data_IF_420099354312
#
_entry.id   IF_420099354312
#
_cell.length_a   1.000
_cell.length_b   1.000
_cell.length_c   1.000
_cell.angle_alpha   90.00
_cell.angle_beta   90.00
_cell.angle_gamma   90.00
#
_symmetry.space_group_name_H-M   'P 1'
#
loop_
_entity.id
_entity.type
_entity.pdbx_description
1 polymer ?
#
# COMPACT_ATOMS: atom_id res chain seq x y z
N UNK A 1 -7.39 12.53 -5.60
CA UNK A 1 -5.86 11.88 -6.01
C UNK A 1 -4.78 12.41 -5.06
N UNK A 2 -5.61 13.40 -3.85
CA UNK A 2 -4.06 13.35 -2.61
C UNK A 2 -4.04 12.38 -1.93
N UNK A 3 -4.38 11.70 -2.03
CA UNK A 3 -4.68 10.23 -1.11
C UNK A 3 -3.12 9.26 -1.79
N UNK A 4 -3.29 9.11 -2.78
CA UNK A 4 -2.05 8.15 -3.64
C UNK A 4 -0.95 8.89 -3.46
N UNK A 5 -1.00 10.15 -4.19
CA UNK A 5 0.57 10.98 -3.65
C UNK A 5 0.73 10.91 -2.03
N UNK A 6 0.07 11.47 -1.08
CA UNK A 6 0.34 11.39 0.16
C UNK A 6 1.19 10.00 0.68
N UNK A 7 0.58 8.92 0.02
CA UNK A 7 0.82 7.34 0.26
C UNK A 7 2.44 7.15 -0.44
N UNK A 8 2.63 7.88 -2.07
CA UNK A 8 3.68 7.61 -3.06
C UNK A 8 4.68 8.52 -1.76
N UNK A 9 4.37 9.12 -1.30
CA UNK A 9 5.66 10.40 -0.82
C UNK A 9 6.25 9.61 0.76
N UNK A 10 5.16 9.29 1.28
CA UNK A 10 5.37 8.38 2.48
C UNK A 10 6.08 7.42 2.62
N UNK A 11 5.89 6.80 1.54
CA UNK A 11 6.39 5.16 1.01
C UNK A 11 7.94 6.08 0.55
N UNK A 12 8.38 6.88 -0.13
CA UNK A 12 9.66 7.28 -1.02
C UNK A 12 10.37 8.32 0.88
N UNK A 13 9.50 8.33 1.61
CA UNK A 13 10.28 8.91 3.37
C UNK A 13 10.49 7.86 3.85
N UNK A 14 9.53 6.68 3.56
CA UNK A 14 10.05 5.53 4.28
C UNK A 14 11.88 4.92 3.74
N UNK A 15 11.80 4.85 2.35
CA UNK A 15 12.62 4.40 2.01
C UNK A 15 14.19 5.28 2.00
N UNK A 16 14.07 6.36 2.55
CA UNK A 16 15.13 7.45 2.58
C UNK A 16 15.69 6.60 4.48
N UNK A 17 14.59 6.94 5.23
CA UNK A 17 14.77 6.12 6.71
C UNK A 17 15.24 5.05 6.35
N UNK A 18 15.25 4.32 5.89
CA UNK A 18 15.08 2.77 5.23
C UNK A 18 17.26 3.12 5.33
N UNK A 19 17.40 3.62 3.85
CA UNK A 19 18.75 3.56 3.26
C UNK A 19 20.16 3.68 4.10
N UNK A 20 20.74 2.49 3.98
CA UNK A 20 21.96 2.32 5.02
C UNK A 20 22.87 3.43 3.87
N UNK A 21 23.46 3.44 3.17
CA UNK A 21 24.09 4.57 2.55
C UNK A 21 23.66 6.19 1.69
N UNK A 22 23.89 6.67 2.02
CA UNK A 22 23.84 7.83 0.96
C UNK A 22 24.96 8.34 0.33
N UNK A 23 24.79 8.67 -1.23
CA UNK A 23 26.09 8.97 -2.15
C UNK A 23 26.34 10.53 -2.44
N UNK A 24 26.87 11.15 -2.61
CA UNK A 24 26.93 12.51 -3.52
C UNK A 24 27.70 12.79 -4.46
N UNK A 25 27.40 13.21 -5.69
CA UNK A 25 27.99 13.55 -6.85
C UNK A 25 28.67 14.94 -6.86
N UNK A 26 30.16 15.17 -6.92
CA UNK A 26 30.35 16.19 -7.19
C UNK A 26 30.42 16.89 -7.80
N UNK A 27 29.83 17.92 -8.47
CA UNK A 27 29.90 18.63 -9.83
C UNK A 27 30.70 18.78 -10.61
N UNK A 28 32.05 18.80 -9.97
CA UNK A 28 33.33 19.61 -11.04
C UNK A 28 34.19 18.30 -10.96
N UNK A 29 33.93 17.10 -10.15
CA UNK A 29 34.87 16.05 -10.51
C UNK A 29 34.13 14.37 -11.03
N UNK A 30 32.80 14.95 -10.94
CA UNK A 30 31.93 14.20 -11.62
C UNK A 30 31.83 12.57 -10.50
N UNK A 31 32.81 12.71 -9.23
CA UNK A 31 32.96 11.17 -8.23
C UNK A 31 32.03 10.97 -7.53
N UNK A 32 31.71 10.04 -6.86
CA UNK A 32 30.71 9.46 -6.28
C UNK A 32 31.17 9.39 -4.55
N UNK A 33 31.27 10.31 -4.04
CA UNK A 33 31.35 9.68 -2.22
C UNK A 33 30.41 9.81 -1.20
N UNK A 34 30.57 8.76 -0.55
CA UNK A 34 29.67 8.48 0.68
C UNK A 34 29.06 9.78 1.39
N UNK A 35 28.31 10.01 1.48
CA UNK A 35 27.63 11.04 2.53
C UNK A 35 28.27 11.13 4.40
N UNK A 36 29.41 12.20 4.52
CA UNK A 36 29.21 11.97 6.22
C UNK A 36 27.71 11.33 7.17
N UNK A 37 28.25 11.06 8.15
CA UNK A 37 27.84 10.05 8.56
C UNK A 37 26.66 11.32 9.95
N UNK A 38 26.81 12.57 10.33
CA UNK A 38 25.79 13.39 10.43
C UNK A 38 25.30 14.18 9.07
N UNK A 39 25.35 14.34 8.53
CA UNK A 39 24.62 14.57 6.97
C UNK A 39 23.34 13.38 6.66
N UNK A 40 24.02 12.40 6.72
CA UNK A 40 23.37 10.77 6.93
C UNK A 40 22.35 10.80 8.02
N UNK A 41 22.71 11.54 9.23
CA UNK A 41 21.63 11.16 10.48
C UNK A 41 20.24 12.38 9.89
N UNK A 42 21.03 13.66 9.82
CA UNK A 42 19.98 14.75 9.29
C UNK A 42 19.01 14.42 7.74
N UNK A 43 19.23 13.90 7.23
CA UNK A 43 18.65 13.27 6.05
C UNK A 43 17.59 12.35 6.85
N UNK A 44 17.50 11.04 7.39
CA UNK A 44 17.11 10.60 8.18
C UNK A 44 16.10 11.11 9.03
N UNK A 45 16.40 12.49 9.85
CA UNK A 45 15.71 12.98 10.55
C UNK A 45 14.26 13.50 9.79
N UNK A 46 15.16 14.36 8.44
CA UNK A 46 13.57 15.13 8.53
C UNK A 46 13.07 14.06 7.21
N UNK A 47 13.53 13.29 7.00
CA UNK A 47 12.87 11.89 6.18
C UNK A 47 11.50 11.21 7.13
N UNK A 48 12.34 11.05 8.62
CA UNK A 48 11.24 11.02 9.93
C UNK A 48 10.48 11.34 10.00
N UNK A 49 10.55 13.52 9.96
CA UNK A 49 9.56 14.01 10.04
C UNK A 49 8.53 14.05 9.44
N UNK A 50 8.66 14.24 8.23
CA UNK A 50 8.12 13.85 6.51
C UNK A 50 7.23 13.06 6.50
N UNK A 51 7.91 11.77 7.04
CA UNK A 51 6.48 10.18 7.41
C UNK A 51 5.65 10.48 8.13
N UNK A 52 5.94 11.51 9.36
CA UNK A 52 5.18 10.88 10.40
C UNK A 52 3.48 12.07 9.18
N UNK A 53 4.20 13.44 9.22
CA UNK A 53 3.06 14.23 8.45
C UNK A 53 2.28 13.44 7.40
N UNK A 54 3.07 12.62 6.52
CA UNK A 54 2.24 11.93 5.58
C UNK A 54 1.70 10.92 5.58
N UNK A 55 1.69 9.94 6.91
CA UNK A 55 1.01 9.09 7.69
C UNK A 55 0.17 10.23 7.95
N UNK A 56 0.27 10.94 8.67
CA UNK A 56 -1.50 12.22 9.03
C UNK A 56 -2.53 12.34 7.97
N UNK A 57 -1.51 13.02 7.35
CA UNK A 57 -2.30 13.26 5.88
C UNK A 57 -3.35 11.86 5.25
N UNK A 58 -2.30 10.92 4.96
CA UNK A 58 -2.80 9.94 4.90
C UNK A 58 -4.14 9.03 5.34
N UNK A 59 -4.27 9.00 6.42
CA UNK A 59 -5.09 8.85 7.73
C UNK A 59 -6.25 9.62 7.59
N UNK A 60 -5.89 10.82 7.75
CA UNK A 60 -7.01 12.12 7.62
C UNK A 60 -7.85 12.48 6.04
N UNK A 61 -7.17 12.02 4.92
CA UNK A 61 -7.41 11.51 4.04
C UNK A 61 -8.43 9.97 3.46
N UNK A 62 -8.08 8.79 4.54
CA UNK A 62 -9.19 7.95 5.19
C UNK A 62 -10.66 7.86 5.40
N UNK A 63 -10.41 9.18 6.35
CA UNK A 63 -11.05 9.62 7.17
C UNK A 63 -12.57 9.80 6.38
N UNK A 64 -12.29 10.21 5.09
CA UNK A 64 -13.93 10.58 4.16
C UNK A 64 -14.77 9.56 3.99
N UNK A 65 -13.95 8.04 4.28
CA UNK A 65 -14.66 7.28 3.89
C UNK A 65 -14.86 5.96 4.81
N UNK A 66 -14.54 6.64 5.84
CA UNK A 66 -15.01 6.11 7.13
C UNK A 66 -17.11 6.39 7.58
N UNK A 67 -17.55 7.00 7.15
CA UNK A 67 -19.04 6.82 7.01
C UNK A 67 -19.44 5.69 5.87
N UNK A 68 -20.65 5.60 6.40
CA UNK A 68 -21.56 4.69 5.66
C UNK A 68 -21.81 4.84 3.87
N UNK A 69 -21.27 5.63 3.54
CA UNK A 69 -21.24 6.20 1.82
C UNK A 69 -20.09 5.32 1.63
N UNK A 70 -20.25 4.45 0.27
CA UNK A 70 -19.73 3.72 -0.94
C UNK A 70 -18.99 5.17 -1.06
N UNK A 71 -17.54 4.17 -1.24
CA UNK A 71 -16.73 5.09 -1.82
C UNK A 71 -16.89 5.02 -3.16
N UNK A 72 -16.67 6.47 -4.10
CA UNK A 72 -16.90 6.74 -5.47
C UNK A 72 -16.38 5.45 -6.35
N UNK A 73 -16.84 5.39 -7.45
CA UNK A 73 -16.38 4.46 -8.46
C UNK A 73 -15.19 4.89 -8.82
N UNK A 74 -14.95 5.65 -9.51
CA UNK A 74 -13.80 6.65 -10.28
C UNK A 74 -12.60 6.34 -8.78
N UNK A 75 -12.85 6.45 -7.47
CA UNK A 75 -11.67 6.47 -6.43
C UNK A 75 -11.34 5.13 -5.91
N UNK A 76 -12.32 4.09 -6.33
CA UNK A 76 -12.18 2.66 -5.54
C UNK A 76 -10.38 2.00 -5.97
N UNK A 77 -10.76 2.24 -7.09
CA UNK A 77 -8.97 1.93 -7.36
C UNK A 77 -7.77 2.43 -6.97
N UNK A 78 -8.00 3.49 -6.19
CA UNK A 78 -6.95 4.54 -5.81
C UNK A 78 -7.14 4.35 -4.45
N UNK A 79 -7.75 4.93 -3.89
CA UNK A 79 -8.02 3.64 -2.40
C UNK A 79 -7.45 2.24 -2.44
N UNK A 80 -8.32 1.42 -2.86
CA UNK A 80 -7.57 0.50 -2.69
C UNK A 80 -5.88 -0.02 -2.77
N UNK A 81 -5.62 0.66 -3.94
CA UNK A 81 -3.93 1.04 -3.77
C UNK A 81 -3.17 1.11 -2.52
N UNK A 82 -4.09 2.32 -2.67
CA UNK A 82 -3.21 2.79 -1.13
C UNK A 82 -3.38 2.39 0.23
N UNK A 83 -4.21 1.68 0.47
CA UNK A 83 -4.56 0.57 1.41
C UNK A 83 -3.17 -0.56 1.20
N UNK A 84 -3.30 -1.04 0.08
CA UNK A 84 -2.16 -2.15 -0.02
C UNK A 84 -0.97 -1.55 0.05
N UNK A 85 -0.75 -0.44 -0.17
CA UNK A 85 0.56 0.33 0.15
C UNK A 85 1.12 0.70 1.48
N UNK A 86 0.00 1.03 2.49
CA UNK A 86 0.29 1.02 3.65
C UNK A 86 0.21 -0.24 4.48
N UNK A 87 -0.16 -1.59 3.37
CA UNK A 87 0.12 -2.71 4.66
C UNK A 87 1.24 -3.20 4.34
N UNK A 88 1.88 -2.85 3.41
CA UNK A 88 3.18 -3.31 2.64
C UNK A 88 3.60 -2.17 3.33
N UNK A 89 3.88 -1.19 3.81
CA UNK A 89 5.24 -0.41 4.75
C UNK A 89 4.77 -0.87 6.29
N UNK A 90 3.77 -0.96 6.73
CA UNK A 90 3.53 -1.55 8.07
C UNK A 90 3.80 -2.97 8.39
N UNK A 91 3.46 -3.88 7.60
CA UNK A 91 4.29 -5.03 7.53
C UNK A 91 5.69 -4.73 7.69
N UNK A 92 6.46 -4.16 6.71
CA UNK A 92 7.79 -3.86 6.49
C UNK A 92 8.66 -3.92 7.72
N UNK A 93 8.06 -2.85 8.35
CA UNK A 93 8.13 -2.05 9.58
C UNK A 93 8.81 -2.74 10.36
N UNK A 94 6.92 -3.97 10.61
CA UNK A 94 7.25 -4.60 12.03
C UNK A 94 8.44 -5.66 12.16
N UNK A 95 8.61 -6.44 10.33
CA UNK A 95 9.34 -7.56 10.18
C UNK A 95 11.15 -6.85 10.40
N UNK A 96 10.77 -5.74 9.95
CA UNK A 96 12.48 -5.57 9.46
C UNK A 96 12.72 -4.33 10.39
N UNK A 97 12.07 -3.67 10.93
CA UNK A 97 12.49 -2.51 11.59
C UNK A 97 11.97 -2.42 13.13
N UNK A 98 13.04 -2.07 14.00
CA UNK A 98 11.73 -1.76 15.50
C UNK A 98 11.32 -0.55 14.71
N UNK A 99 9.88 -0.49 15.23
CA UNK A 99 8.48 0.62 15.14
C UNK A 99 9.54 1.71 15.72
N UNK A 100 9.68 2.56 15.15
CA UNK A 100 10.04 4.42 15.81
C UNK A 100 8.98 4.52 17.05
N UNK A 101 7.22 4.24 16.64
CA UNK A 101 6.74 4.52 17.39
C UNK A 101 5.84 3.39 17.54
N UNK A 102 5.35 2.92 18.94
CA UNK A 102 4.30 1.19 18.80
C UNK A 102 3.26 1.42 17.82
N UNK A 103 2.99 2.24 17.53
CA UNK A 103 1.59 2.17 16.43
C UNK A 103 1.33 1.72 15.14
N UNK A 104 2.88 0.82 15.00
CA UNK A 104 2.28 0.16 13.58
C UNK A 104 1.74 -1.19 13.22
N UNK A 105 1.79 -1.49 14.73
CA UNK A 105 1.20 -2.85 14.58
C UNK A 105 -0.65 -2.35 14.72
N UNK A 106 -0.67 -1.64 15.88
CA UNK A 106 -2.52 -0.94 15.91
C UNK A 106 -2.53 -0.55 14.51
N UNK A 107 -2.04 0.11 13.73
CA UNK A 107 -2.35 0.80 12.39
C UNK A 107 -1.99 -0.46 11.30
N UNK A 108 -1.54 -1.14 11.41
CA UNK A 108 -1.68 -2.41 10.54
C UNK A 108 -3.24 -3.14 10.33
N UNK A 109 -3.70 -3.23 11.51
CA UNK A 109 -4.54 -3.91 12.20
C UNK A 109 -5.89 -3.27 11.75
N UNK A 110 -6.01 -1.69 11.64
CA UNK A 110 -6.42 -0.91 11.34
C UNK A 110 -6.87 -0.69 10.08
N UNK A 111 -6.16 -0.45 9.43
CA UNK A 111 -6.10 -0.64 7.93
C UNK A 111 -6.42 -1.98 7.23
N UNK A 112 -5.81 -3.22 8.22
CA UNK A 112 -6.36 -4.12 7.44
C UNK A 112 -7.92 -4.66 7.63
N UNK A 113 -8.85 -3.79 8.54
CA UNK A 113 -10.24 -4.24 9.27
C UNK A 113 -10.74 -2.82 8.00
N UNK A 114 -10.35 -1.87 7.80
CA UNK A 114 -10.74 -0.99 6.70
C UNK A 114 -10.80 -1.98 5.49
N UNK A 115 -9.45 -2.19 4.79
CA UNK A 115 -9.57 -2.77 3.62
C UNK A 115 -10.70 -3.79 3.54
N UNK A 116 -10.96 -4.82 4.82
CA UNK A 116 -11.67 -5.63 4.42
C UNK A 116 -13.48 -5.40 4.64
N UNK A 117 -13.85 -4.56 4.98
CA UNK A 117 -14.77 -3.90 4.99
C UNK A 117 -15.51 -3.23 3.74
N UNK A 118 -13.83 -2.70 2.99
CA UNK A 118 -15.26 -1.78 1.97
C UNK A 118 -14.54 -3.00 0.69
N UNK A 119 -13.34 -3.61 0.56
CA UNK A 119 -13.12 -4.28 -0.25
C UNK A 119 -13.35 -5.92 -0.54
N UNK A 120 -13.56 -6.55 0.39
CA UNK A 120 -14.25 -8.06 0.60
C UNK A 120 -15.40 -8.29 -0.58
N UNK A 121 -15.72 -7.52 -1.44
CA UNK A 121 -16.82 -8.25 -2.67
C UNK A 121 -15.74 -9.01 -3.86
N UNK A 122 -16.51 -9.37 -4.49
CA UNK A 122 -16.42 -10.77 -5.54
C UNK A 122 -15.56 -8.91 -6.76
N UNK A 123 -16.41 -8.53 -6.93
CA UNK A 123 -16.47 -6.56 -7.83
C UNK A 123 -15.45 -6.61 -7.15
N UNK A 124 -14.55 -6.17 -5.94
CA UNK A 124 -13.52 -5.33 -5.72
C UNK A 124 -12.08 -6.17 -5.56
N UNK A 125 -12.21 -7.26 -5.66
CA UNK A 125 -11.04 -8.42 -5.46
C UNK A 125 -10.89 -8.18 -6.87
N UNK A 126 -11.85 -8.11 -8.19
CA UNK A 126 -11.18 -8.05 -9.50
C UNK A 126 -11.34 -6.78 -10.00
N UNK A 127 -10.76 -5.80 -9.14
CA UNK A 127 -10.48 -4.28 -9.76
C UNK A 127 -9.47 -4.17 -11.05
N UNK A 128 -10.25 -3.56 -12.57
CA UNK A 128 -9.67 -3.33 -13.38
C UNK A 128 -9.60 -1.71 -13.33
N UNK A 129 -9.00 -1.00 -14.10
CA UNK A 129 -8.88 0.56 -14.47
C UNK A 129 -9.45 0.82 -15.63
N UNK A 130 -10.07 -0.36 -16.78
CA UNK A 130 -10.31 0.06 -17.42
C UNK A 130 -12.04 0.98 -17.34
N UNK A 131 -12.74 0.33 -16.47
CA UNK A 131 -14.18 1.15 -15.84
C UNK A 131 -13.74 2.80 -15.80
N UNK A 132 -12.58 2.88 -15.98
CA UNK A 132 -12.46 4.60 -15.08
C UNK A 132 -11.86 5.54 -16.75
N UNK A 133 -11.26 4.68 -17.15
CA UNK A 133 -10.69 5.27 -18.55
C UNK A 133 -11.36 6.53 -18.80
N UNK A 134 -12.73 6.65 -18.72
CA UNK A 134 -13.62 7.75 -19.37
C UNK A 134 -13.59 8.96 -18.15
N UNK A 135 -13.50 8.53 -17.53
CA UNK A 135 -13.84 9.46 -16.05
C UNK A 135 -13.03 10.71 -15.64
N UNK A 136 -11.50 10.65 -16.52
CA UNK A 136 -10.30 11.61 -16.97
C UNK A 136 -10.20 12.57 -17.43
N UNK A 137 -10.37 13.79 -17.15
CA UNK A 137 -10.16 15.28 -18.13
C UNK A 137 -8.98 15.33 -18.82
N UNK A 138 -9.36 15.87 -20.41
CA UNK A 138 -7.91 15.99 -21.01
C UNK A 138 -7.28 16.41 -20.73
N UNK A 139 -6.08 16.62 -20.66
CA UNK A 139 -5.14 16.26 -19.99
C UNK A 139 -4.39 16.14 -18.79
N UNK A 140 -5.13 15.30 -18.02
CA UNK A 140 -4.59 14.56 -17.06
C UNK A 140 -3.33 13.39 -17.25
N UNK A 141 -2.12 14.22 -16.50
CA UNK A 141 -1.17 13.29 -16.71
C UNK A 141 -1.38 11.91 -15.56
N UNK A 142 -1.59 12.18 -14.52
CA UNK A 142 -1.59 11.61 -13.44
C UNK A 142 -2.22 9.91 -13.34
N UNK A 143 -3.16 9.97 -14.89
CA UNK A 143 -3.71 8.54 -15.40
C UNK A 143 -2.14 7.26 -14.62
N UNK A 144 -0.89 7.77 -15.49
CA UNK A 144 -0.26 6.73 -15.56
C UNK A 144 0.52 6.68 -14.16
N UNK A 145 0.39 7.43 -13.14
CA UNK A 145 0.50 7.38 -12.14
C UNK A 145 -0.12 6.25 -11.23
N UNK A 146 -1.36 6.64 -11.31
CA UNK A 146 -2.43 5.67 -10.77
C UNK A 146 -1.83 4.36 -11.20
N UNK A 147 -2.01 3.59 -12.90
CA UNK A 147 -2.25 2.36 -13.49
C UNK A 147 -0.46 1.91 -13.09
N UNK A 148 0.51 2.57 -12.86
CA UNK A 148 1.85 1.68 -12.40
C UNK A 148 1.46 1.63 -10.53
N UNK A 149 0.87 2.43 -9.94
CA UNK A 149 1.04 2.10 -8.06
C UNK A 149 -0.05 0.87 -8.22
N UNK A 150 -1.40 1.23 -8.72
CA UNK A 150 -2.24 0.28 -8.92
C UNK A 150 -1.85 -1.35 -9.30
N UNK A 151 -1.22 -1.59 -10.92
CA UNK A 151 -0.33 -2.74 -10.96
C UNK A 151 0.23 -3.36 -10.19
N UNK A 152 1.09 -1.88 -9.52
CA UNK A 152 2.75 -3.03 -8.90
C UNK A 152 1.68 -3.55 -7.45
N UNK A 153 0.65 -2.28 -6.87
CA UNK A 153 0.18 -3.30 -5.25
C UNK A 153 -0.95 -4.51 -6.01
N UNK A 154 -1.25 -4.99 -6.92
CA UNK A 154 -1.81 -6.08 -7.35
C UNK A 154 -0.76 -7.31 -7.42
N UNK A 155 0.84 -6.61 -8.15
CA UNK A 155 1.84 -7.82 -8.46
C UNK A 155 2.12 -8.39 -7.00
N UNK A 156 2.00 -7.24 -6.09
CA UNK A 156 2.26 -7.67 -4.30
C UNK A 156 1.43 -8.36 -4.04
N UNK A 157 -0.11 -7.57 -3.63
CA UNK A 157 -0.51 -8.38 -3.38
C UNK A 157 -0.46 -10.19 -4.35
N UNK A 158 -0.21 -10.60 -5.34
CA UNK A 158 -0.47 -11.79 -5.45
C UNK A 158 0.40 -12.80 -5.04
N UNK A 159 1.43 -11.77 -5.08
CA UNK A 159 2.93 -12.26 -3.96
C UNK A 159 2.78 -12.32 -2.92
N UNK A 160 2.34 -11.68 -1.91
CA UNK A 160 1.65 -12.16 -0.28
C UNK A 160 0.77 -13.27 -0.30
N UNK A 161 -0.10 -13.32 -1.51
CA UNK A 161 -0.95 -14.74 -1.11
C UNK A 161 -0.19 -15.82 -1.50
N UNK A 162 0.95 -15.75 -2.09
CA UNK A 162 1.38 -16.88 -2.42
C UNK A 162 2.97 -17.00 -1.08
N UNK A 163 3.30 -16.31 -0.39
CA UNK A 163 4.14 -16.40 0.55
C UNK A 163 3.31 -16.67 1.63
N UNK A 164 2.29 -15.48 1.94
CA UNK A 164 1.86 -15.93 3.57
C UNK A 164 1.09 -17.23 3.89
N UNK A 165 0.58 -18.34 2.85
CA UNK A 165 -0.09 -19.09 2.92
C UNK A 165 1.19 -20.36 4.00
N UNK A 166 3.12 -20.15 3.86
CA UNK A 166 3.65 -20.48 5.02
C UNK A 166 3.58 -20.22 6.52
N UNK A 167 2.47 -19.25 6.72
CA UNK A 167 2.69 -18.33 8.02
C UNK A 167 3.92 -18.60 8.78
N UNK A 168 4.94 -17.60 8.65
CA UNK A 168 5.75 -18.25 9.88
C UNK A 168 6.24 -17.09 10.72
N UNK A 169 5.77 -16.15 10.77
CA UNK A 169 5.26 -14.72 11.20
C UNK A 169 4.11 -14.40 12.32
N UNK A 170 4.11 -13.63 13.61
CA UNK A 170 2.78 -13.07 13.60
C UNK A 170 2.60 -12.65 12.81
N UNK A 171 3.23 -11.28 12.35
CA UNK A 171 2.31 -10.40 11.80
C UNK A 171 1.84 -10.95 10.42
N UNK A 172 2.11 -11.70 9.94
CA UNK A 172 1.86 -13.17 8.28
C UNK A 172 0.61 -13.85 8.74
N UNK A 173 0.43 -13.83 10.10
CA UNK A 173 -0.75 -14.70 10.66
C UNK A 173 -1.62 -13.93 10.99
N UNK A 174 -1.53 -12.52 11.11
CA UNK A 174 -2.59 -11.43 10.85
C UNK A 174 -2.47 -11.21 9.67
N UNK A 175 -2.22 -10.93 8.78
CA UNK A 175 -2.33 -10.27 7.75
C UNK A 175 -3.32 -11.59 7.17
N UNK A 176 -2.95 -13.03 7.09
CA UNK A 176 -3.16 -14.13 6.64
C UNK A 176 -5.18 -13.98 7.35
N UNK A 177 -5.11 -13.96 8.33
CA UNK A 177 -6.63 -13.77 9.13
C UNK A 177 -7.67 -12.97 8.18
N UNK A 178 -6.86 -11.79 8.72
CA UNK A 178 -7.84 -10.30 8.06
C UNK A 178 -7.81 -10.27 7.12
N UNK A 179 -7.12 -10.36 5.76
CA UNK A 179 -7.21 -10.33 4.47
C UNK A 179 -7.05 -11.19 3.41
N UNK A 180 -5.94 -12.20 3.61
CA UNK A 180 -6.00 -13.11 2.58
C UNK A 180 -7.13 -14.16 2.73
N UNK A 181 -7.65 -14.69 3.88
CA UNK A 181 -8.02 -15.64 4.04
C UNK A 181 -9.26 -15.29 3.39
N UNK A 182 -10.02 -14.38 3.98
CA UNK A 182 -11.07 -13.78 3.42
C UNK A 182 -11.05 -13.21 2.05
N UNK A 183 -10.51 -12.88 1.87
CA UNK A 183 -10.65 -13.02 0.09
C UNK A 183 -10.51 -13.90 -0.86
N UNK A 184 -9.63 -14.90 -0.33
CA UNK A 184 -9.03 -16.50 -0.73
C UNK A 184 -10.65 -17.25 -0.69
N UNK A 185 -11.38 -16.75 0.16
CA UNK A 185 -12.61 -17.33 0.56
C UNK A 185 -13.86 -16.90 -0.54
N UNK A 186 -13.77 -15.94 -0.74
CA UNK A 186 -14.76 -15.08 -1.63
C UNK A 186 -14.16 -15.54 -3.06
N UNK A 187 -13.09 -15.51 -3.63
CA UNK A 187 -12.35 -15.91 -4.73
C UNK A 187 -12.57 -17.78 -4.57
N UNK A 188 -12.68 -18.47 -4.30
CA UNK A 188 -12.49 -20.14 -4.05
C UNK A 188 -14.20 -20.36 -4.20
N UNK A 189 -15.25 -19.74 -3.26
CA UNK A 189 -16.71 -19.35 -3.12
C UNK A 189 -17.36 -19.94 -5.22
N UNK A 190 -16.73 -18.87 -5.95
CA UNK A 190 -17.34 -19.34 -7.24
C UNK A 190 -16.30 -20.14 -7.67
N UNK A 191 -15.04 -20.62 -7.30
CA UNK A 191 -14.77 -21.99 -8.26
C UNK A 191 -15.66 -23.38 -8.75
N UNK A 192 -16.13 -23.39 -6.84
CA UNK A 192 -16.81 -24.75 -6.82
C UNK A 192 -17.84 -24.01 -7.49
N UNK A 193 -19.00 -23.08 -7.34
CA UNK A 193 -19.95 -23.11 -7.63
C UNK A 193 -20.12 -23.26 -9.20
N UNK A 194 -19.00 -23.00 -10.23
CA UNK A 194 -18.73 -22.87 -11.49
C UNK A 194 -18.76 -24.58 -11.79
N UNK A 195 -17.89 -25.38 -11.18
CA UNK A 195 -17.87 -26.34 -11.35
C UNK A 195 -19.59 -27.30 -10.99
N UNK A 196 -20.23 -26.59 -10.27
CA UNK A 196 -21.27 -27.12 -10.11
C UNK A 196 -22.46 -26.79 -11.24
N UNK A 197 -21.94 -25.75 -11.89
CA UNK A 197 -23.41 -25.38 -13.24
C UNK A 197 -23.35 -25.91 -14.50
N UNK A 198 -22.20 -26.70 -14.45
CA UNK A 198 -21.18 -27.51 -16.31
C UNK A 198 -21.97 -29.43 -16.01
N UNK A 199 -22.77 -29.51 -14.74
CA UNK A 199 -23.03 -30.81 -14.60
C UNK A 199 -24.97 -30.85 -14.90
N UNK A 200 -25.26 -30.69 -15.86
CA UNK A 200 -26.63 -31.60 -16.52
C UNK A 200 -26.79 -31.18 -17.79
#
# INVERSE_FOLDING_TARGET
MGLLDNVHKMKIMYKICCEEDFNFVRENTRTVEPLPLPAKAEFRTIARKALESFENNVLRALDKYLSPKKIPEHETPAVWAALWQLLFIYRDLLRNRAPWNNNAAPLLNAVAVFYSTHFRTQASLKLSLDGIRGSWASGETQQAALANAFNRALGLRDTLHRTIAAGLDEIDHRLKALVVDPEMKVLNRRQTSKKSASGK
#
